data_IF_447059819989
#
_entry.id   IF_447059819989
#
_cell.length_a   1.000
_cell.length_b   1.000
_cell.length_c   1.000
_cell.angle_alpha   90.00
_cell.angle_beta   90.00
_cell.angle_gamma   90.00
#
_symmetry.space_group_name_H-M   'P 1'
#
loop_
_entity.id
_entity.type
_entity.pdbx_description
1 polymer ?
#
# COMPACT_ATOMS: atom_id res chain seq x y z
N UNK A 1 14.26 29.98 -28.23
CA UNK A 1 14.38 28.65 -28.04
C UNK A 1 14.74 28.33 -26.78
N UNK A 2 14.09 28.93 -25.82
CA UNK A 2 14.11 28.39 -24.16
C UNK A 2 14.40 26.85 -24.07
N UNK A 3 15.67 26.50 -23.99
CA UNK A 3 15.55 24.74 -23.01
C UNK A 3 15.17 25.32 -22.00
N UNK A 4 14.08 25.12 -21.10
CA UNK A 4 13.82 24.66 -20.24
C UNK A 4 14.85 23.69 -19.44
N UNK A 5 15.81 23.84 -19.28
CA UNK A 5 16.49 22.52 -18.68
C UNK A 5 15.84 22.42 -17.42
N UNK A 6 15.12 20.73 -17.89
CA UNK A 6 14.54 20.55 -16.63
C UNK A 6 15.69 20.48 -15.16
N UNK A 7 15.00 20.40 -14.37
CA UNK A 7 16.19 20.53 -13.10
C UNK A 7 15.85 19.09 -12.80
N UNK A 8 17.02 18.21 -12.90
CA UNK A 8 16.80 16.52 -13.08
C UNK A 8 17.16 16.33 -11.37
N UNK A 9 17.46 17.23 -10.89
CA UNK A 9 17.89 17.05 -9.39
C UNK A 9 16.44 17.54 -8.37
N UNK A 10 15.59 18.26 -8.61
CA UNK A 10 14.35 18.76 -8.33
C UNK A 10 13.13 17.52 -8.85
N UNK A 11 13.21 17.10 -9.98
CA UNK A 11 12.34 15.44 -10.26
C UNK A 11 12.94 14.45 -8.92
N UNK A 12 14.05 14.15 -9.27
CA UNK A 12 15.22 12.45 -8.23
C UNK A 12 14.33 13.56 -6.98
N UNK A 13 14.62 14.29 -6.37
CA UNK A 13 14.29 14.65 -5.29
C UNK A 13 12.53 14.64 -4.88
N UNK A 14 11.88 15.02 -5.83
CA UNK A 14 10.52 14.96 -5.65
C UNK A 14 10.01 13.39 -5.83
N UNK A 15 10.67 12.39 -6.31
CA UNK A 15 10.54 11.39 -7.07
C UNK A 15 10.99 10.62 -5.42
N UNK A 16 11.85 10.77 -5.35
CA UNK A 16 12.14 9.80 -3.65
C UNK A 16 11.26 10.73 -2.40
N UNK A 17 11.22 11.94 -2.64
CA UNK A 17 9.62 11.99 -1.35
C UNK A 17 8.81 11.26 -1.35
N UNK A 18 7.94 10.99 -2.94
CA UNK A 18 7.15 10.45 -2.77
C UNK A 18 6.94 8.70 -2.23
N UNK A 19 8.45 8.11 -2.85
CA UNK A 19 8.82 6.70 -2.52
C UNK A 19 8.77 7.25 -0.76
N UNK A 20 9.41 7.87 -0.07
CA UNK A 20 9.49 7.79 1.11
C UNK A 20 8.38 7.95 2.13
N UNK A 21 7.14 8.76 1.14
CA UNK A 21 6.05 9.38 1.63
C UNK A 21 5.15 8.00 1.43
N UNK A 22 4.93 7.30 0.75
CA UNK A 22 4.21 5.94 0.10
C UNK A 22 4.99 4.97 1.14
N UNK A 23 6.01 4.97 1.20
CA UNK A 23 6.79 3.70 2.35
C UNK A 23 6.63 4.00 3.98
N UNK A 24 6.69 5.80 4.50
CA UNK A 24 5.85 5.74 5.55
C UNK A 24 4.43 5.67 5.73
N UNK A 25 3.80 5.84 4.89
CA UNK A 25 1.95 5.38 4.92
C UNK A 25 1.68 3.71 4.91
N UNK A 26 2.83 3.23 4.03
CA UNK A 26 2.60 1.79 4.00
C UNK A 26 3.05 0.85 5.34
N UNK A 27 3.80 1.30 6.25
CA UNK A 27 4.67 0.71 7.38
C UNK A 27 3.70 0.97 8.20
N UNK A 28 2.65 2.23 8.31
CA UNK A 28 1.76 2.95 9.72
C UNK A 28 0.57 1.86 8.91
N UNK A 29 -0.02 1.51 7.67
CA UNK A 29 -0.70 0.70 7.48
C UNK A 29 -1.04 -0.37 7.63
N UNK A 30 0.44 -1.00 8.19
CA UNK A 30 0.66 -2.70 8.36
C UNK A 30 0.73 -2.82 9.94
N UNK A 31 1.44 -1.71 10.25
CA UNK A 31 1.05 -1.32 11.99
C UNK A 31 -0.05 -1.05 12.55
N UNK A 32 -1.05 -0.60 11.73
CA UNK A 32 -2.33 -0.86 12.13
C UNK A 32 -2.87 -2.10 12.11
N UNK A 33 -3.00 -2.72 10.93
CA UNK A 33 -3.62 -3.99 10.96
C UNK A 33 -2.92 -4.82 11.79
N UNK A 34 -1.83 -5.36 11.73
CA UNK A 34 -1.15 -6.07 12.72
C UNK A 34 -1.61 -5.59 14.16
N UNK A 35 -1.86 -4.48 14.71
CA UNK A 35 -2.01 -4.14 16.14
C UNK A 35 -3.73 -4.35 16.31
N UNK A 36 -4.79 -4.28 15.30
CA UNK A 36 -5.89 -4.63 15.39
C UNK A 36 -5.95 -6.23 15.31
N UNK A 37 -5.24 -6.93 14.38
CA UNK A 37 -5.53 -8.06 14.78
C UNK A 37 -4.97 -9.17 16.13
N UNK A 38 -3.73 -8.11 16.66
CA UNK A 38 -3.73 -8.52 18.21
C UNK A 38 -4.55 -8.41 19.01
N UNK A 39 -5.20 -7.03 19.24
CA UNK A 39 -6.40 -6.62 20.02
C UNK A 39 -7.19 -7.67 19.81
N UNK A 40 -7.81 -8.08 18.14
CA UNK A 40 -8.64 -9.45 18.09
C UNK A 40 -8.50 -10.55 18.49
N UNK A 41 -7.37 -10.75 19.00
CA UNK A 41 -7.18 -12.22 19.51
C UNK A 41 -6.88 -11.86 20.91
N UNK A 42 -6.76 -10.96 21.99
CA UNK A 42 -6.51 -10.78 22.91
C UNK A 42 -8.54 -10.26 23.75
N UNK A 43 -9.41 -9.94 22.73
CA UNK A 43 -10.71 -10.17 23.41
C UNK A 43 -11.70 -10.78 22.88
N UNK A 44 -11.95 -11.99 23.08
CA UNK A 44 -13.17 -12.44 23.03
C UNK A 44 -14.37 -11.82 23.03
N UNK A 45 -14.61 -10.72 23.78
CA UNK A 45 -15.69 -9.94 23.69
C UNK A 45 -15.95 -8.70 22.46
N UNK A 46 -14.58 -8.87 21.62
CA UNK A 46 -14.60 -7.97 20.11
C UNK A 46 -15.31 -8.69 19.61
N UNK A 47 -15.58 -9.56 18.95
CA UNK A 47 -16.46 -10.93 18.08
C UNK A 47 -17.24 -11.11 18.76
N UNK A 48 -18.06 -11.81 18.31
CA UNK A 48 -19.45 -12.67 18.65
C UNK A 48 -19.01 -13.92 18.21
N UNK A 49 -18.24 -13.91 17.45
CA UNK A 49 -17.70 -15.35 16.94
C UNK A 49 -16.19 -15.64 15.88
N UNK A 50 -15.60 -16.63 16.38
CA UNK A 50 -14.78 -16.68 15.66
C UNK A 50 -14.30 -16.75 13.85
N UNK A 51 -15.56 -16.45 13.75
CA UNK A 51 -15.64 -16.56 11.82
C UNK A 51 -16.01 -15.04 11.60
N UNK A 52 -16.77 -14.00 12.24
CA UNK A 52 -16.56 -12.67 12.39
C UNK A 52 -15.38 -12.29 12.37
N UNK A 53 -14.17 -13.20 13.23
CA UNK A 53 -12.79 -12.47 13.56
C UNK A 53 -12.08 -12.58 11.83
N UNK A 54 -12.47 -14.01 11.46
CA UNK A 54 -12.15 -14.70 10.56
C UNK A 54 -12.13 -14.08 8.75
N UNK A 55 -13.65 -13.15 9.16
CA UNK A 55 -14.02 -12.65 7.93
C UNK A 55 -13.77 -10.96 7.93
N UNK A 56 -13.47 -10.50 9.13
CA UNK A 56 -12.87 -9.57 9.35
C UNK A 56 -11.54 -8.87 8.41
N UNK A 57 -10.27 -10.28 8.95
CA UNK A 57 -9.24 -10.65 8.54
C UNK A 57 -8.65 -10.65 7.15
N UNK A 58 -10.15 -11.52 6.97
CA UNK A 58 -9.98 -11.95 5.12
C UNK A 58 -10.49 -10.49 4.14
N UNK A 59 -11.13 -9.84 4.95
CA UNK A 59 -11.48 -8.13 4.27
C UNK A 59 -10.80 -7.13 4.25
N UNK A 60 -10.27 -7.30 5.61
CA UNK A 60 -9.25 -6.13 5.90
C UNK A 60 -7.65 -6.57 5.92
N UNK A 61 -7.41 -7.58 6.06
CA UNK A 61 -5.78 -7.96 6.62
C UNK A 61 -5.39 -8.41 5.29
N UNK A 62 -5.99 -8.97 4.84
CA UNK A 62 -5.70 -9.93 3.56
C UNK A 62 -6.12 -9.38 1.98
N UNK A 63 -6.86 -8.63 2.17
CA UNK A 63 -7.22 -8.08 0.78
C UNK A 63 -6.65 -6.71 0.56
N UNK A 64 -5.23 -6.83 0.76
CA UNK A 64 -4.68 -6.13 0.13
C UNK A 64 -4.08 -6.20 -1.56
N UNK A 65 -4.52 -5.15 -2.20
CA UNK A 65 -4.22 -5.44 -3.62
C UNK A 65 -3.12 -4.26 -3.78
N UNK A 66 -1.92 -4.85 -4.42
CA UNK A 66 -0.57 -3.64 -4.77
C UNK A 66 -1.34 -2.43 -5.72
N UNK A 67 -1.21 -1.38 -5.37
CA UNK A 67 -1.36 -0.24 -6.88
C UNK A 67 -0.93 -0.48 -7.98
N UNK A 68 0.33 -1.54 -8.02
CA UNK A 68 1.03 -1.86 -9.25
C UNK A 68 -0.24 -3.11 -9.86
N UNK A 69 -0.97 -3.84 -9.19
CA UNK A 69 -1.73 -4.75 -9.57
C UNK A 69 -2.77 -3.93 -10.99
N UNK A 70 -3.31 -2.86 -9.57
CA UNK A 70 -3.89 -2.04 -10.09
C UNK A 70 -3.90 -1.24 -11.18
N UNK A 71 -2.76 -0.59 -11.56
CA UNK A 71 -2.27 0.08 -12.43
C UNK A 71 -1.80 -0.66 -14.17
N UNK A 72 -1.64 -1.96 -13.60
CA UNK A 72 -1.62 -3.04 -14.55
C UNK A 72 -2.73 -3.23 -15.09
N UNK A 73 -3.98 -3.77 -14.27
CA UNK A 73 -4.85 -3.54 -14.86
C UNK A 73 -5.92 -2.51 -15.73
N UNK A 74 -5.96 -1.56 -15.28
CA UNK A 74 -5.95 -0.22 -15.96
C UNK A 74 -5.14 0.22 -17.17
N UNK A 75 -3.94 -1.09 -17.58
CA UNK A 75 -2.84 -0.81 -18.83
C UNK A 75 -2.37 0.20 -18.98
N UNK A 76 -2.09 0.84 -17.47
CA UNK A 76 -0.74 1.67 -17.56
C UNK A 76 0.60 1.42 -17.48
N UNK A 77 0.52 -0.10 -17.40
CA UNK A 77 1.74 -0.52 -17.62
C UNK A 77 1.65 -1.56 -19.00
N UNK A 78 2.07 -0.88 -20.57
CA UNK A 78 1.51 -1.56 -21.54
C UNK A 78 2.78 -3.00 -21.15
N UNK A 79 2.73 -4.38 -21.15
CA UNK A 79 3.49 -5.15 -21.50
C UNK A 79 4.83 -5.33 -22.37
N UNK A 80 5.69 -4.43 -22.30
CA UNK A 80 6.96 -5.48 -22.44
C UNK A 80 7.99 -4.79 -21.51
N UNK A 81 8.45 -5.15 -20.35
CA UNK A 81 9.87 -5.25 -19.63
C UNK A 81 10.97 -6.16 -20.78
N UNK A 82 11.58 -5.67 -21.79
CA UNK A 82 12.11 -5.51 -22.33
C UNK A 82 13.72 -5.84 -21.37
N UNK A 83 14.23 -6.98 -20.89
CA UNK A 83 15.48 -7.14 -20.02
C UNK A 83 16.55 -6.34 -21.12
#
# INVERSE_FOLDING_TARGET
MNQLFYNDQAHIAEEYQMTEDHLLQTSLLAFFKINSFKISLQDESFFASRKELQDLLSNTLFNYTSPAVIMSELGFFTSEIEN
#
